data_IF_916164689623
#
_entry.id   IF_916164689623
#
_cell.length_a   1.000
_cell.length_b   1.000
_cell.length_c   1.000
_cell.angle_alpha   90.00
_cell.angle_beta   90.00
_cell.angle_gamma   90.00
#
_symmetry.space_group_name_H-M   'P 1'
#
loop_
_entity.id
_entity.type
_entity.pdbx_description
1 polymer ?
#
# COMPACT_ATOMS: atom_id res chain seq x y z
N UNK A 1 40.24 -16.80 -21.91
CA UNK A 1 40.18 -15.90 -20.63
C UNK A 1 38.76 -15.70 -20.15
N UNK A 2 38.38 -16.66 -18.98
CA UNK A 2 36.95 -17.13 -18.91
C UNK A 2 37.44 -16.69 -17.42
N UNK A 3 36.40 -15.05 -17.19
CA UNK A 3 36.27 -14.47 -15.33
C UNK A 3 34.93 -15.04 -15.28
N UNK A 4 35.19 -15.63 -13.91
CA UNK A 4 34.30 -15.74 -13.07
C UNK A 4 33.60 -15.28 -12.11
N UNK A 5 32.27 -14.99 -12.42
CA UNK A 5 31.90 -13.60 -11.70
C UNK A 5 31.69 -14.60 -10.27
N UNK A 6 31.88 -14.53 -9.51
CA UNK A 6 31.91 -14.61 -7.98
C UNK A 6 30.74 -13.83 -7.01
N UNK A 7 29.40 -14.78 -7.09
CA UNK A 7 28.15 -13.89 -6.37
C UNK A 7 28.55 -14.01 -5.36
N UNK A 8 28.98 -13.07 -4.18
CA UNK A 8 28.81 -13.39 -2.44
C UNK A 8 27.07 -13.04 -2.41
N UNK A 9 27.09 -14.15 -1.82
CA UNK A 9 25.55 -14.86 -0.74
C UNK A 9 25.98 -13.83 0.56
N UNK A 10 25.21 -12.41 0.44
CA UNK A 10 25.34 -11.90 1.56
C UNK A 10 23.80 -12.52 2.32
N UNK A 11 24.16 -13.52 3.59
CA UNK A 11 23.41 -14.25 4.55
C UNK A 11 23.10 -13.02 5.54
N UNK A 12 22.72 -11.72 5.24
CA UNK A 12 22.32 -11.30 6.49
C UNK A 12 20.96 -11.97 7.01
N UNK A 13 20.88 -13.14 7.88
CA UNK A 13 19.49 -13.28 8.84
C UNK A 13 19.27 -12.00 9.79
N UNK A 14 18.72 -11.01 9.62
CA UNK A 14 18.21 -10.64 11.05
C UNK A 14 17.28 -11.19 11.69
N UNK A 15 17.39 -11.85 12.45
CA UNK A 15 16.68 -12.51 14.08
C UNK A 15 15.58 -11.62 14.26
N UNK A 16 14.29 -11.25 13.91
CA UNK A 16 13.59 -10.86 14.72
C UNK A 16 12.89 -11.27 15.72
N UNK A 17 13.36 -10.97 16.87
CA UNK A 17 13.37 -11.63 18.52
C UNK A 17 12.00 -10.39 18.80
N UNK A 18 10.56 -11.31 18.10
CA UNK A 18 9.71 -10.35 19.33
C UNK A 18 9.55 -11.12 20.65
N UNK A 19 10.44 -9.56 21.28
CA UNK A 19 9.93 -9.27 22.58
C UNK A 19 8.82 -9.29 22.93
N UNK A 20 7.91 -10.38 23.33
CA UNK A 20 6.80 -10.25 24.18
C UNK A 20 7.02 -9.67 25.95
N UNK A 21 6.98 -8.61 25.46
CA UNK A 21 7.37 -7.91 27.61
C UNK A 21 6.35 -8.69 28.02
N UNK A 22 6.13 -9.54 28.63
CA UNK A 22 5.34 -10.21 29.65
C UNK A 22 5.50 -8.89 30.85
N UNK A 23 4.89 -8.11 30.88
CA UNK A 23 4.24 -7.01 32.19
C UNK A 23 3.67 -8.16 32.90
N UNK A 24 4.77 -8.65 34.10
CA UNK A 24 4.16 -9.34 35.25
C UNK A 24 3.43 -8.12 36.66
N UNK A 25 1.98 -8.06 35.97
CA UNK A 25 1.78 -7.23 36.98
C UNK A 25 1.19 -7.38 38.33
N UNK A 26 2.23 -7.42 39.29
CA UNK A 26 1.57 -7.96 40.43
C UNK A 26 0.67 -7.14 41.19
N UNK A 27 -0.42 -8.04 40.94
CA UNK A 27 -1.99 -7.49 41.42
C UNK A 27 -2.04 -7.52 43.02
N UNK A 28 -1.91 -6.08 44.10
CA UNK A 28 -2.10 -6.22 45.20
C UNK A 28 -3.51 -6.93 45.65
N UNK A 29 -3.44 -7.95 46.74
CA UNK A 29 -4.74 -8.49 46.53
C UNK A 29 -5.58 -7.36 47.83
N UNK A 30 -6.10 -6.73 47.40
CA UNK A 30 -7.02 -6.30 48.24
C UNK A 30 -8.47 -6.29 47.70
N UNK A 31 -8.69 -7.08 48.32
CA UNK A 31 -9.88 -8.01 48.12
C UNK A 31 -10.87 -7.20 49.27
N UNK A 32 -11.37 -6.60 49.00
CA UNK A 32 -12.14 -5.71 50.58
C UNK A 32 -13.57 -6.26 49.99
N UNK A 33 -14.63 -7.34 50.63
CA UNK A 33 -15.35 -7.99 50.38
C UNK A 33 -16.65 -6.22 50.10
N UNK A 34 -16.49 -6.02 49.37
CA UNK A 34 -17.59 -4.85 48.77
C UNK A 34 -18.53 -6.12 48.55
N UNK A 35 -19.92 -6.38 48.86
CA UNK A 35 -21.21 -7.23 48.63
C UNK A 35 -21.50 -6.48 47.16
N UNK A 36 -21.20 -7.12 46.17
CA UNK A 36 -21.37 -6.58 44.18
C UNK A 36 -23.10 -7.04 44.43
N UNK A 37 -23.90 -5.94 44.59
CA UNK A 37 -25.35 -5.89 44.13
C UNK A 37 -25.71 -7.36 42.66
N UNK A 38 -25.85 -8.07 42.44
CA UNK A 38 -26.14 -8.88 41.69
C UNK A 38 -26.66 -8.43 40.22
N UNK A 39 -26.99 -7.41 40.55
CA UNK A 39 -27.88 -6.89 39.06
C UNK A 39 -27.18 -6.00 38.24
N UNK A 40 -25.89 -5.19 39.18
CA UNK A 40 -24.88 -4.49 38.34
C UNK A 40 -24.35 -5.45 36.97
N UNK A 41 -24.08 -6.53 37.07
CA UNK A 41 -23.09 -7.46 36.58
C UNK A 41 -23.78 -7.63 35.30
N UNK A 42 -25.16 -7.78 34.83
CA UNK A 42 -25.39 -8.07 33.44
C UNK A 42 -25.46 -7.11 32.41
N UNK A 43 -25.08 -5.34 33.54
CA UNK A 43 -25.25 -4.58 32.71
C UNK A 43 -23.72 -4.11 31.92
N UNK A 44 -22.54 -5.05 33.20
CA UNK A 44 -21.16 -4.30 32.42
C UNK A 44 -21.04 -5.62 32.05
N UNK A 45 -21.37 -6.54 31.31
CA UNK A 45 -21.23 -7.70 30.82
C UNK A 45 -22.13 -7.42 29.04
N UNK A 46 -23.11 -6.67 29.42
CA UNK A 46 -23.43 -6.40 28.15
C UNK A 46 -23.07 -4.57 27.49
N UNK A 47 -22.46 -3.55 28.28
CA UNK A 47 -21.66 -2.44 27.69
C UNK A 47 -19.93 -3.16 27.29
N UNK A 48 -19.93 -4.00 27.47
CA UNK A 48 -18.31 -4.66 27.11
C UNK A 48 -18.05 -5.50 25.76
N UNK A 49 -19.91 -6.12 25.45
CA UNK A 49 -19.88 -6.54 23.83
C UNK A 49 -20.11 -5.43 23.14
N UNK A 50 -20.82 -4.14 23.55
CA UNK A 50 -20.48 -3.45 22.43
C UNK A 50 -19.34 -2.42 22.21
N UNK A 51 -18.60 -2.45 22.92
CA UNK A 51 -17.00 -1.68 22.63
C UNK A 51 -16.04 -2.66 21.74
N UNK A 52 -16.61 -4.09 21.28
CA UNK A 52 -15.74 -4.71 20.62
C UNK A 52 -15.72 -4.55 18.85
N UNK A 53 -16.72 -3.82 18.47
CA UNK A 53 -16.53 -3.29 16.86
C UNK A 53 -16.05 -1.80 16.58
N UNK A 54 -14.57 -1.86 17.66
CA UNK A 54 -13.66 -0.68 15.88
C UNK A 54 -13.31 -1.72 14.81
N UNK A 55 -14.09 -1.62 13.70
CA UNK A 55 -13.75 -1.96 12.58
C UNK A 55 -12.17 -0.77 12.21
N UNK A 56 -11.46 -1.18 12.38
CA UNK A 56 -10.39 -0.09 11.60
C UNK A 56 -11.02 -0.34 10.03
N UNK A 57 -11.29 0.56 9.68
CA UNK A 57 -11.75 0.48 8.15
C UNK A 57 -10.75 0.51 6.93
N UNK A 58 -9.80 -0.80 6.88
CA UNK A 58 -8.65 -0.94 6.39
C UNK A 58 -9.52 -0.52 5.10
N UNK A 59 -9.22 0.36 4.49
CA UNK A 59 -9.49 0.52 3.45
C UNK A 59 -8.85 -0.49 1.84
N UNK A 60 -9.64 -1.20 1.73
CA UNK A 60 -8.83 -2.63 0.75
C UNK A 60 -8.63 -2.22 -0.61
N UNK A 61 -7.47 -1.03 -0.63
CA UNK A 61 -7.21 -0.68 -1.42
C UNK A 61 -5.31 -0.49 -1.25
N UNK A 62 -4.70 -0.72 -1.67
CA UNK A 62 -3.65 -0.97 -1.75
C UNK A 62 -2.80 0.27 -1.16
N UNK A 63 -2.40 0.30 0.03
CA UNK A 63 -1.89 1.83 0.18
C UNK A 63 -0.39 1.76 0.09
N UNK A 64 0.22 2.84 -0.56
CA UNK A 64 1.30 3.00 -1.18
C UNK A 64 2.15 3.95 -0.45
N UNK A 65 2.96 3.12 0.41
CA UNK A 65 3.58 3.54 1.67
C UNK A 65 4.87 5.03 1.16
N UNK A 66 4.59 6.29 1.84
CA UNK A 66 5.40 7.06 1.13
C UNK A 66 4.94 7.77 0.23
N UNK A 67 3.74 7.13 -0.35
CA UNK A 67 3.25 7.70 -1.73
C UNK A 67 2.19 9.16 -1.51
N UNK A 68 2.54 10.28 -1.87
CA UNK A 68 1.32 11.11 -1.77
C UNK A 68 0.30 11.55 -3.10
N UNK A 69 -1.03 11.35 -2.71
CA UNK A 69 -1.62 11.49 -4.32
C UNK A 69 -1.55 12.60 -4.86
N UNK A 70 -1.96 13.81 -4.38
CA UNK A 70 -1.78 15.02 -4.91
C UNK A 70 -0.29 15.65 -5.83
N UNK A 71 0.52 15.38 -4.83
CA UNK A 71 1.86 15.31 -5.31
C UNK A 71 2.34 13.84 -6.61
N UNK A 72 1.54 13.28 -6.95
CA UNK A 72 1.30 12.14 -8.08
C UNK A 72 0.65 12.70 -8.69
N UNK A 73 -0.63 13.45 -8.82
CA UNK A 73 -1.49 14.22 -10.21
C UNK A 73 -0.76 15.05 -10.29
N UNK A 74 0.18 15.78 -9.73
CA UNK A 74 0.95 17.13 -10.15
C UNK A 74 2.25 16.45 -10.92
N UNK A 75 3.09 14.82 -10.69
CA UNK A 75 4.07 14.71 -11.38
C UNK A 75 3.29 13.74 -13.04
N UNK A 76 1.89 13.35 -12.72
CA UNK A 76 1.16 12.56 -14.04
C UNK A 76 1.09 14.19 -15.57
N UNK A 77 0.80 15.45 -15.16
CA UNK A 77 0.91 16.27 -15.54
C UNK A 77 2.35 16.50 -15.87
N UNK A 78 3.47 16.91 -15.12
CA UNK A 78 4.60 17.07 -15.86
C UNK A 78 5.61 16.40 -16.35
N UNK A 79 4.84 14.85 -16.12
CA UNK A 79 5.83 13.95 -17.34
C UNK A 79 4.94 13.71 -18.15
N UNK A 80 3.59 14.30 -18.62
CA UNK A 80 2.62 14.49 -19.95
C UNK A 80 2.05 13.17 -19.75
N UNK A 81 1.75 11.97 -18.58
CA UNK A 81 1.36 10.82 -18.82
C UNK A 81 -0.30 10.57 -19.87
N UNK A 82 -0.84 12.32 -19.83
CA UNK A 82 -2.06 12.41 -20.62
C UNK A 82 -2.19 12.20 -21.77
N UNK A 83 -0.74 12.40 -22.21
CA UNK A 83 -0.37 12.06 -23.88
C UNK A 83 -0.94 10.71 -24.40
N UNK A 84 -0.38 9.69 -23.54
CA UNK A 84 -0.72 8.56 -23.95
C UNK A 84 -1.85 7.68 -23.12
N UNK A 85 -2.15 8.28 -22.06
CA UNK A 85 -3.17 7.73 -21.32
C UNK A 85 -4.77 8.61 -21.04
N UNK A 86 -5.72 8.30 -20.76
CA UNK A 86 -7.07 8.96 -20.37
C UNK A 86 -6.82 8.41 -19.31
N UNK A 87 -6.71 9.91 -18.42
CA UNK A 87 -6.77 9.99 -16.86
C UNK A 87 -7.20 10.91 -15.80
N UNK A 88 -8.18 10.73 -15.35
CA UNK A 88 -9.05 11.81 -14.84
C UNK A 88 -8.64 12.78 -13.81
N UNK A 89 -9.11 14.34 -13.78
CA UNK A 89 -8.29 15.36 -13.32
C UNK A 89 -6.96 16.07 -13.70
N UNK A 90 -5.91 15.29 -14.37
CA UNK A 90 -5.15 15.61 -14.83
C UNK A 90 -5.28 16.51 -16.03
N UNK A 91 -4.46 17.89 -16.05
CA UNK A 91 -4.70 18.59 -17.57
C UNK A 91 -3.88 18.08 -18.48
N UNK A 92 -4.02 17.85 -19.66
CA UNK A 92 -3.59 18.10 -20.84
C UNK A 92 -4.18 16.95 -22.19
N UNK A 93 -3.86 16.88 -22.92
CA UNK A 93 -4.45 15.94 -23.98
C UNK A 93 -4.78 14.57 -23.50
N UNK A 94 -6.15 13.70 -23.43
CA UNK A 94 -6.55 12.61 -23.14
C UNK A 94 -6.44 11.35 -24.20
N UNK A 95 -5.08 11.35 -24.32
CA UNK A 95 -4.45 10.23 -25.61
C UNK A 95 -5.10 8.81 -25.01
N UNK A 96 -5.81 8.25 -26.64
CA UNK A 96 -5.47 6.87 -26.80
C UNK A 96 -5.00 5.64 -27.03
N UNK A 97 -3.57 6.20 -27.10
CA UNK A 97 -2.16 5.04 -27.76
C UNK A 97 -2.09 4.04 -26.05
N UNK A 98 -2.48 4.44 -25.37
CA UNK A 98 -2.69 3.33 -24.04
C UNK A 98 -4.01 3.31 -23.08
N UNK A 99 -4.30 2.44 -22.43
CA UNK A 99 -5.17 2.18 -22.03
C UNK A 99 -5.70 3.63 -20.97
N UNK A 100 -7.14 3.52 -21.10
CA UNK A 100 -7.45 4.40 -19.95
C UNK A 100 -7.63 4.26 -18.58
N UNK A 101 -6.94 5.33 -17.90
CA UNK A 101 -6.76 4.65 -16.41
C UNK A 101 -7.50 5.75 -15.20
N UNK A 102 -9.02 5.91 -15.87
CA UNK A 102 -9.85 5.71 -14.66
C UNK A 102 -10.24 4.81 -14.14
N UNK A 103 -10.06 3.97 -13.64
CA UNK A 103 -10.48 2.55 -13.15
C UNK A 103 -9.63 2.06 -12.67
N UNK A 104 -8.26 1.86 -12.79
CA UNK A 104 -7.03 1.59 -12.74
C UNK A 104 -6.99 0.79 -11.07
N UNK A 105 -7.19 2.14 -10.31
CA UNK A 105 -7.28 1.54 -8.74
C UNK A 105 -8.28 0.20 -8.73
N UNK A 106 -8.82 -0.46 -9.45
CA UNK A 106 -10.32 -1.18 -8.97
C UNK A 106 -9.71 -2.61 -9.99
N UNK A 107 -8.82 -2.43 -11.01
CA UNK A 107 -8.04 -3.77 -11.35
C UNK A 107 -7.58 -4.32 -10.53
N UNK A 108 -7.76 -6.10 -10.96
CA UNK A 108 -6.75 -6.92 -10.16
C UNK A 108 -5.10 -6.73 -10.84
N UNK A 109 -5.07 -6.29 -12.44
CA UNK A 109 -3.92 -6.14 -12.61
C UNK A 109 -3.88 -4.84 -13.64
N UNK A 110 -2.29 -5.52 -13.79
CA UNK A 110 -2.00 -4.08 -14.86
C UNK A 110 -1.06 -4.70 -15.71
N UNK A 111 -0.86 -3.74 -17.02
CA UNK A 111 -0.02 -4.28 -18.34
C UNK A 111 -0.36 -5.50 -18.79
N UNK A 112 -1.44 -5.89 -18.54
CA UNK A 112 -1.70 -6.99 -19.29
C UNK A 112 -1.73 -8.50 -18.71
N UNK A 113 -1.41 -8.45 -16.90
CA UNK A 113 -1.08 -9.48 -16.09
C UNK A 113 -0.30 -9.47 -15.03
N UNK A 114 0.65 -8.22 -14.78
CA UNK A 114 1.54 -8.10 -13.74
C UNK A 114 0.37 -7.54 -12.62
N UNK A 115 0.01 -8.40 -11.30
CA UNK A 115 -0.58 -8.10 -10.06
C UNK A 115 -0.20 -6.67 -9.87
N UNK A 116 -1.67 -6.19 -9.57
CA UNK A 116 -2.00 -4.60 -9.12
C UNK A 116 -2.03 -4.40 -7.87
N UNK A 117 -0.69 -4.51 -7.06
CA UNK A 117 -0.20 -4.33 -6.08
C UNK A 117 1.09 -3.28 -6.03
N UNK A 118 1.25 -2.83 -4.39
CA UNK A 118 1.42 -1.36 -4.57
C UNK A 118 3.19 -1.04 -5.29
N UNK A 119 3.68 -1.97 -4.77
CA UNK A 119 5.15 -2.55 -5.06
C UNK A 119 5.65 -2.69 -7.05
N UNK A 120 4.41 -3.38 -7.32
CA UNK A 120 4.25 -3.92 -8.23
C UNK A 120 3.81 -2.45 -9.50
N UNK A 121 3.26 -1.66 -9.20
CA UNK A 121 2.56 -0.57 -9.75
C UNK A 121 3.55 0.79 -9.95
N UNK A 122 4.71 0.67 -8.56
CA UNK A 122 5.62 1.44 -8.19
C UNK A 122 6.82 1.29 -9.60
N UNK A 123 7.19 -0.31 -9.11
CA UNK A 123 8.41 -0.57 -10.57
C UNK A 123 7.52 -0.34 -11.40
N UNK A 124 6.36 -0.99 -12.08
CA UNK A 124 5.67 -0.99 -13.72
C UNK A 124 6.25 0.72 -13.87
N UNK A 125 5.76 2.00 -13.06
CA UNK A 125 5.74 3.35 -13.20
C UNK A 125 7.65 3.54 -13.96
N UNK A 126 7.99 2.77 -13.00
CA UNK A 126 10.17 3.04 -12.95
C UNK A 126 10.66 2.92 -14.55
N UNK A 127 10.19 1.38 -14.50
CA UNK A 127 10.84 0.58 -15.61
C UNK A 127 9.74 -0.35 -16.61
N UNK A 128 9.07 0.27 -17.03
CA UNK A 128 7.65 -0.46 -17.94
C UNK A 128 8.57 -2.04 -18.35
N UNK A 129 9.81 -1.73 -19.21
CA UNK A 129 10.33 -2.48 -19.91
C UNK A 129 10.97 -3.31 -19.78
N UNK A 130 11.43 -3.61 -18.52
CA UNK A 130 11.91 -4.58 -17.47
C UNK A 130 10.93 -5.17 -17.16
N UNK A 131 9.74 -5.26 -16.93
CA UNK A 131 8.77 -5.63 -16.08
C UNK A 131 7.79 -6.52 -17.57
N UNK A 132 7.86 -5.59 -18.74
CA UNK A 132 7.29 -6.31 -19.45
C UNK A 132 8.06 -6.31 -21.12
N UNK A 133 8.83 -6.97 -21.02
CA UNK A 133 9.67 -6.43 -22.42
C UNK A 133 8.66 -6.31 -23.73
N UNK A 134 8.72 -5.22 -24.48
CA UNK A 134 8.02 -5.24 -25.59
C UNK A 134 6.90 -4.45 -25.48
N UNK A 135 6.62 -3.79 -24.18
CA UNK A 135 5.97 -3.22 -23.90
C UNK A 135 5.95 -1.29 -24.99
N UNK A 136 4.57 -1.13 -24.89
CA UNK A 136 5.09 0.60 -25.90
C UNK A 136 4.85 1.51 -24.71
N UNK A 137 4.94 1.50 -23.52
CA UNK A 137 5.01 2.38 -22.25
C UNK A 137 6.71 2.10 -22.34
N UNK A 138 7.32 3.64 -22.41
CA UNK A 138 8.73 3.60 -22.52
C UNK A 138 8.80 3.97 -20.65
N UNK A 139 10.44 3.93 -20.70
CA UNK A 139 10.86 4.35 -18.99
C UNK A 139 10.54 6.20 -19.23
N UNK A 140 9.87 6.92 -18.14
CA UNK A 140 10.40 8.35 -18.23
C UNK A 140 11.36 8.81 -17.43
N UNK A 141 12.17 7.44 -17.05
CA UNK A 141 13.10 8.09 -15.63
C UNK A 141 12.51 8.56 -14.51
N UNK A 142 11.64 7.71 -14.01
CA UNK A 142 10.83 8.44 -13.06
C UNK A 142 11.59 7.83 -11.61
N UNK A 143 12.43 8.27 -10.66
CA UNK A 143 12.93 8.09 -9.34
C UNK A 143 11.89 7.30 -8.59
N UNK A 144 12.43 6.69 -7.85
CA UNK A 144 11.46 5.46 -6.58
C UNK A 144 10.05 6.28 -5.73
N UNK A 145 10.61 7.58 -5.84
CA UNK A 145 9.76 8.05 -4.74
C UNK A 145 8.45 8.71 -5.72
N UNK A 146 8.93 9.17 -6.88
CA UNK A 146 7.51 10.01 -8.12
C UNK A 146 6.92 8.78 -8.78
N UNK A 147 7.42 7.51 -8.58
CA UNK A 147 6.49 6.52 -8.80
C UNK A 147 5.88 5.97 -7.72
N UNK A 148 6.00 6.08 -6.25
CA UNK A 148 4.92 6.43 -5.41
C UNK A 148 4.06 7.27 -5.19
N UNK A 149 4.37 8.79 -5.28
CA UNK A 149 3.53 9.27 -5.24
C UNK A 149 2.38 9.15 -6.66
N UNK A 150 2.95 8.81 -7.78
CA UNK A 150 2.07 8.59 -8.86
C UNK A 150 1.16 7.07 -8.67
N UNK A 151 2.06 6.28 -8.44
CA UNK A 151 1.25 5.01 -7.29
C UNK A 151 -0.05 5.30 -6.29
N UNK A 152 -0.04 6.40 -5.84
CA UNK A 152 -1.09 6.78 -4.90
C UNK A 152 -1.80 7.40 -5.30
N UNK A 153 -1.96 8.52 -6.39
CA UNK A 153 -2.57 9.22 -7.03
C UNK A 153 -3.66 7.75 -8.11
N UNK A 154 -2.97 7.16 -8.77
CA UNK A 154 -3.64 6.16 -9.07
C UNK A 154 -4.45 5.12 -8.36
N UNK A 155 -4.14 4.65 -7.39
CA UNK A 155 -5.23 3.80 -6.58
C UNK A 155 -6.30 4.87 -6.15
N UNK A 156 -6.53 6.21 -5.98
CA UNK A 156 -7.69 6.88 -6.30
C UNK A 156 -8.44 6.68 -7.28
N UNK A 157 -8.35 6.50 -8.05
CA UNK A 157 -9.14 6.41 -9.78
C UNK A 157 -9.51 5.14 -9.48
N UNK A 158 -11.24 5.39 -9.49
CA UNK A 158 -11.94 3.81 -8.96
C UNK A 158 -13.57 4.17 -10.01
#
# INVERSE_FOLDING_TARGET
MTETYRVKKNTSLLYYKSHCHIVNSTVPSFFTRTAFRPRILPLLLLVGLLAGCSEEGGSRHPRVEGGDADTGKRLMTQYQCSTCHQIPNVPGPQGESGPSLEHVGRLSYIAGGIPNQADRMVAWLRDPPALKPGTRMPSMGLSEQEARHMAAYLYTLR
#
